data_IF_788589533282
#
_entry.id   IF_788589533282
#
_cell.length_a   1.000
_cell.length_b   1.000
_cell.length_c   1.000
_cell.angle_alpha   90.00
_cell.angle_beta   90.00
_cell.angle_gamma   90.00
#
_symmetry.space_group_name_H-M   'P 1'
#
loop_
_entity.id
_entity.type
_entity.pdbx_description
1 polymer ?
#
# COMPACT_ATOMS: atom_id res chain seq x y z
N UNK A 1 0.45 14.80 -13.31
CA UNK A 1 1.11 13.60 -14.03
C UNK A 1 0.27 13.50 -15.82
N UNK A 2 0.38 13.89 -16.77
CA UNK A 2 0.20 13.76 -17.89
C UNK A 2 -0.11 11.97 -19.07
N UNK A 3 -0.93 12.39 -19.76
CA UNK A 3 -1.32 11.56 -20.71
C UNK A 3 -0.18 10.30 -21.66
N UNK A 4 1.13 10.71 -21.67
CA UNK A 4 1.76 10.07 -21.56
C UNK A 4 2.18 8.76 -20.57
N UNK A 5 2.21 8.89 -19.92
CA UNK A 5 1.84 8.32 -18.13
C UNK A 5 1.36 7.25 -18.43
N UNK A 6 0.08 7.31 -18.76
CA UNK A 6 -1.30 6.01 -18.94
C UNK A 6 -0.34 5.20 -19.96
N UNK A 7 0.23 6.00 -20.87
CA UNK A 7 0.83 5.17 -21.92
C UNK A 7 2.20 4.09 -21.68
N UNK A 8 2.83 3.91 -20.40
CA UNK A 8 3.58 3.10 -19.76
C UNK A 8 3.11 2.06 -19.94
N UNK A 9 2.64 0.86 -21.20
CA UNK A 9 2.00 -0.36 -20.94
C UNK A 9 3.03 -1.11 -20.66
N UNK A 10 3.97 -1.07 -20.82
CA UNK A 10 5.31 -2.05 -20.33
C UNK A 10 5.74 -2.23 -18.50
N UNK A 11 5.55 -0.73 -18.32
CA UNK A 11 6.03 -0.27 -16.52
C UNK A 11 5.21 -1.72 -15.96
N UNK A 12 6.81 -1.78 -15.16
CA UNK A 12 6.07 -3.17 -14.44
C UNK A 12 6.22 -3.15 -12.52
N UNK A 13 7.32 -1.86 -12.76
CA UNK A 13 7.70 -1.56 -10.98
C UNK A 13 7.96 -0.28 -11.07
N UNK A 14 7.84 0.68 -10.32
CA UNK A 14 8.21 1.87 -9.90
C UNK A 14 8.16 2.44 -8.49
N UNK A 15 9.10 3.07 -8.40
CA UNK A 15 9.77 3.79 -7.07
C UNK A 15 9.51 4.98 -6.84
N UNK A 16 8.69 5.86 -5.70
CA UNK A 16 8.87 7.29 -6.12
C UNK A 16 9.50 7.56 -4.20
N UNK A 17 10.31 8.45 -4.70
CA UNK A 17 11.58 8.52 -3.61
C UNK A 17 11.56 9.99 -3.44
N UNK A 18 11.17 11.29 -2.29
CA UNK A 18 11.02 12.62 -2.22
C UNK A 18 10.85 13.28 -3.33
N UNK A 19 9.30 12.61 -3.91
CA UNK A 19 8.60 13.21 -4.91
C UNK A 19 7.54 14.38 -4.97
N UNK A 20 7.32 14.17 -3.90
CA UNK A 20 6.06 15.11 -3.04
C UNK A 20 4.64 14.99 -4.02
N UNK A 21 4.20 13.40 -3.86
CA UNK A 21 3.07 13.71 -5.21
C UNK A 21 1.73 13.70 -4.45
N UNK A 22 0.88 15.04 -5.35
CA UNK A 22 -0.10 15.48 -4.73
C UNK A 22 -1.24 14.32 -5.00
N UNK A 23 -2.18 14.09 -3.85
CA UNK A 23 -3.27 12.87 -3.75
C UNK A 23 -3.94 13.12 -5.09
N UNK A 24 -4.42 14.42 -5.67
CA UNK A 24 -5.37 14.83 -6.94
C UNK A 24 -5.49 13.95 -7.89
N UNK A 25 -4.85 13.12 -8.35
CA UNK A 25 -4.54 12.42 -9.87
C UNK A 25 -3.73 11.12 -9.53
N UNK A 26 -2.59 11.19 -9.35
CA UNK A 26 -1.02 10.68 -9.38
C UNK A 26 -1.81 9.66 -8.98
N UNK A 27 -2.35 8.87 -8.06
CA UNK A 27 -2.61 7.38 -7.60
C UNK A 27 -3.85 6.96 -8.52
N UNK A 28 -4.61 7.04 -8.64
CA UNK A 28 -5.42 7.17 -9.62
C UNK A 28 -4.96 6.76 -11.21
N UNK A 29 -3.55 7.46 -11.95
CA UNK A 29 -3.04 7.37 -13.07
C UNK A 29 -2.68 5.92 -13.02
N UNK A 30 -1.41 5.78 -11.68
CA UNK A 30 -1.10 4.88 -10.99
C UNK A 30 -1.75 3.30 -10.98
N UNK A 31 -3.35 3.68 -10.72
CA UNK A 31 -3.94 2.32 -10.73
C UNK A 31 -4.36 2.10 -12.46
N UNK A 32 -4.02 2.96 -13.55
CA UNK A 32 -4.54 2.50 -14.70
C UNK A 32 -3.65 1.63 -15.28
N UNK A 33 -2.35 1.67 -14.95
CA UNK A 33 -1.04 0.82 -15.22
C UNK A 33 -1.77 -0.61 -15.54
N UNK A 34 -1.14 -0.78 -16.79
CA UNK A 34 -1.98 -2.18 -17.12
C UNK A 34 -0.96 -3.52 -16.75
N UNK A 35 0.48 -3.24 -16.59
CA UNK A 35 1.54 -4.26 -15.92
C UNK A 35 2.09 -3.94 -14.54
N UNK A 36 1.71 -2.98 -14.27
CA UNK A 36 2.39 -2.62 -12.63
C UNK A 36 2.11 -3.43 -11.60
N UNK A 37 3.21 -4.16 -11.37
CA UNK A 37 3.03 -5.02 -10.32
C UNK A 37 3.91 -4.86 -9.19
N UNK A 38 4.67 -3.40 -9.00
CA UNK A 38 5.36 -3.16 -7.63
C UNK A 38 5.15 -1.63 -7.89
N UNK A 39 4.26 -1.53 -6.34
CA UNK A 39 4.29 0.07 -5.60
C UNK A 39 5.23 0.43 -4.38
N UNK A 40 6.78 1.00 -5.06
CA UNK A 40 7.04 1.96 -3.56
C UNK A 40 6.86 3.22 -3.64
N UNK A 41 6.73 3.84 -2.56
CA UNK A 41 6.37 5.24 -2.16
C UNK A 41 7.20 5.30 -1.13
N UNK A 42 8.50 6.16 -1.38
CA UNK A 42 9.35 6.49 0.10
C UNK A 42 9.56 7.61 -0.06
N UNK A 43 10.18 7.70 1.91
CA UNK A 43 10.76 9.51 2.22
C UNK A 43 9.76 10.61 1.65
N UNK A 44 8.63 10.82 2.23
CA UNK A 44 7.82 12.27 1.38
C UNK A 44 7.47 12.20 -0.08
N UNK A 45 7.49 11.03 -0.61
CA UNK A 45 6.99 10.53 -2.12
C UNK A 45 5.21 11.06 -1.99
N UNK A 46 4.53 11.09 -0.79
CA UNK A 46 3.10 11.13 -1.52
C UNK A 46 2.69 12.23 -0.22
N UNK A 47 1.94 13.60 -0.55
CA UNK A 47 1.64 14.19 0.32
C UNK A 47 0.31 14.38 0.89
N UNK A 48 -0.28 13.42 0.52
CA UNK A 48 -2.28 12.65 0.92
C UNK A 48 -2.06 12.02 2.31
N UNK A 49 -2.99 12.68 2.76
CA UNK A 49 -2.87 12.08 4.64
C UNK A 49 -3.87 10.60 4.36
N UNK A 50 -4.24 10.20 3.11
CA UNK A 50 -4.89 8.81 2.90
C UNK A 50 -4.36 8.15 1.69
N UNK A 51 -4.32 7.10 1.56
CA UNK A 51 -3.74 6.38 0.18
C UNK A 51 -5.11 5.44 -0.26
N UNK A 52 -5.82 5.75 -1.40
CA UNK A 52 -6.80 5.16 -1.44
C UNK A 52 -6.71 4.39 -2.56
N UNK A 53 -7.09 2.73 -2.59
CA UNK A 53 -7.25 1.89 -3.67
C UNK A 53 -8.93 2.04 -4.15
N UNK A 54 -8.87 2.57 -5.14
CA UNK A 54 -10.44 2.51 -5.72
C UNK A 54 -10.74 1.39 -6.47
N UNK A 55 -12.14 0.95 -6.78
CA UNK A 55 -12.70 -0.16 -7.10
C UNK A 55 -11.81 -0.12 -8.44
N UNK A 56 -11.38 -1.71 -9.37
CA UNK A 56 -10.99 -1.36 -10.20
C UNK A 56 -9.68 -0.85 -10.60
N UNK A 57 -8.99 -0.42 -9.44
CA UNK A 57 -7.64 -0.01 -9.70
C UNK A 57 -7.01 -0.84 -9.67
N UNK A 58 -5.25 -0.92 -9.86
CA UNK A 58 -4.20 -1.41 -9.39
C UNK A 58 -4.56 -2.94 -9.69
N UNK A 59 -5.05 -2.98 -11.04
CA UNK A 59 -5.28 -4.48 -11.62
C UNK A 59 -4.47 -5.22 -11.69
N UNK A 60 -2.80 -5.01 -11.48
CA UNK A 60 -1.89 -6.19 -11.59
C UNK A 60 -0.97 -6.12 -10.54
N UNK A 61 -1.48 -5.27 -9.46
CA UNK A 61 -0.08 -4.80 -8.83
C UNK A 61 -0.11 -5.99 -7.56
N UNK A 62 0.77 -6.70 -7.12
CA UNK A 62 1.15 -7.82 -6.36
C UNK A 62 2.06 -6.93 -5.48
N UNK A 63 3.03 -5.98 -5.81
CA UNK A 63 3.47 -5.65 -4.22
C UNK A 63 3.03 -3.97 -3.83
N UNK A 64 2.91 -3.72 -2.71
CA UNK A 64 2.81 -2.43 -1.86
C UNK A 64 3.95 -2.16 -0.91
N UNK A 65 5.09 -1.27 -1.14
CA UNK A 65 5.62 -0.84 -0.27
C UNK A 65 5.66 0.15 0.03
N UNK A 66 5.06 0.84 1.28
CA UNK A 66 5.05 2.02 1.55
C UNK A 66 6.38 2.61 3.06
N UNK A 67 7.26 3.08 2.47
CA UNK A 67 8.03 3.47 3.97
C UNK A 67 8.70 5.12 3.97
N UNK A 68 8.36 5.17 5.69
CA UNK A 68 9.26 6.74 5.62
C UNK A 68 8.19 7.77 5.29
N UNK A 69 6.61 7.74 5.43
CA UNK A 69 6.25 8.41 5.00
C UNK A 69 4.84 9.00 6.14
N UNK A 70 5.45 10.48 6.74
CA UNK A 70 4.78 11.19 7.90
C UNK A 70 3.68 11.39 7.87
N UNK A 71 2.94 11.85 6.74
CA UNK A 71 1.84 12.44 6.78
C UNK A 71 0.65 11.35 6.84
N UNK A 72 1.02 10.41 5.87
CA UNK A 72 0.01 9.28 5.71
C UNK A 72 -0.19 8.60 7.09
N UNK A 73 -1.51 8.80 7.00
CA UNK A 73 -2.71 8.03 8.30
C UNK A 73 -2.81 6.87 8.00
N UNK A 74 -4.04 6.32 6.62
CA UNK A 74 -4.39 5.52 6.05
C UNK A 74 -4.53 5.27 4.54
N UNK A 75 -4.31 3.96 4.86
CA UNK A 75 -4.21 2.89 3.48
C UNK A 75 -5.84 2.16 3.69
N UNK A 76 -6.35 2.21 2.21
CA UNK A 76 -7.45 1.73 2.34
C UNK A 76 -8.27 1.06 0.91
N UNK A 77 -8.67 -0.04 0.81
CA UNK A 77 -9.03 -1.12 -0.37
C UNK A 77 -10.52 -1.26 -0.49
N UNK A 78 -10.79 -0.55 -1.09
CA UNK A 78 -12.45 -0.85 -1.81
C UNK A 78 -12.29 -2.40 -2.66
N UNK A 79 -13.93 -2.97 -2.30
CA UNK A 79 -14.35 -3.91 -3.32
C UNK A 79 -13.75 -4.26 -3.94
N UNK A 80 -13.08 -4.89 -5.27
CA UNK A 80 -12.89 -5.39 -6.70
C UNK A 80 -11.36 -4.36 -6.81
N UNK A 81 -10.76 -3.55 -6.16
CA UNK A 81 -9.08 -3.03 -6.60
C UNK A 81 -8.33 -4.44 -6.05
N UNK A 82 -7.36 -3.93 -6.85
CA UNK A 82 -5.79 -5.04 -6.28
C UNK A 82 -6.13 -6.41 -6.02
N UNK A 83 -6.71 -6.61 -7.46
CA UNK A 83 -7.03 -8.56 -6.79
C UNK A 83 -5.93 -9.63 -7.33
N UNK A 84 -4.66 -8.59 -7.61
CA UNK A 84 -3.29 -9.65 -7.61
C UNK A 84 -2.47 -9.35 -6.40
N UNK A 85 -2.83 -8.45 -5.16
CA UNK A 85 -2.11 -8.52 -3.90
C UNK A 85 -1.87 -9.30 -3.49
N UNK A 86 -0.51 -9.19 -3.05
CA UNK A 86 0.14 -10.55 -2.35
C UNK A 86 0.66 -10.07 -1.66
N UNK A 87 1.50 -8.79 -1.58
CA UNK A 87 2.28 -8.71 -0.02
C UNK A 87 2.05 -6.62 0.14
N UNK A 88 1.60 -6.70 1.15
CA UNK A 88 2.00 -5.27 1.35
C UNK A 88 3.35 -5.11 2.78
N UNK A 89 3.88 -4.15 2.47
CA UNK A 89 4.78 -3.89 3.39
C UNK A 89 4.65 -2.29 4.25
N UNK A 90 5.09 -1.90 5.19
CA UNK A 90 4.80 -0.09 5.88
C UNK A 90 5.99 -0.27 6.95
N UNK A 91 6.87 0.39 6.54
CA UNK A 91 8.13 0.55 7.31
C UNK A 91 8.08 2.11 7.66
N UNK A 92 8.13 2.72 9.00
CA UNK A 92 8.80 3.88 9.27
C UNK A 92 7.40 4.73 9.41
N UNK A 93 6.38 4.26 9.52
CA UNK A 93 4.91 4.88 9.04
C UNK A 93 3.95 4.99 10.61
N UNK A 94 3.18 6.34 10.90
CA UNK A 94 2.23 6.26 12.00
C UNK A 94 0.85 6.37 11.20
N UNK A 95 0.31 5.24 11.03
CA UNK A 95 -1.03 5.33 10.32
C UNK A 95 -2.58 5.46 11.38
N UNK A 96 -2.54 6.49 11.48
CA UNK A 96 -3.39 6.75 12.69
C UNK A 96 -5.10 6.34 12.40
N UNK A 97 -5.45 6.09 11.47
CA UNK A 97 -6.46 5.16 10.73
C UNK A 97 -6.29 3.80 10.33
N UNK A 98 -4.91 3.17 10.05
CA UNK A 98 -4.18 1.87 9.70
C UNK A 98 -4.73 1.79 8.72
N UNK A 99 -4.95 0.03 8.31
CA UNK A 99 -4.70 -0.32 6.96
C UNK A 99 -6.04 -0.78 7.13
N UNK A 100 -7.17 -0.80 5.75
CA UNK A 100 -8.61 -1.10 5.92
C UNK A 100 -8.79 -2.07 4.79
N UNK A 101 -9.82 -2.62 4.90
CA UNK A 101 -10.24 -3.37 3.66
C UNK A 101 -9.68 -4.17 2.76
N UNK A 102 -8.16 -4.81 4.08
CA UNK A 102 -7.73 -5.72 3.37
C UNK A 102 -8.08 -7.56 2.87
N UNK A 103 -9.32 -7.46 3.46
CA UNK A 103 -10.73 -8.50 3.10
C UNK A 103 -11.10 -8.48 1.52
N UNK A 104 -10.92 -7.47 1.41
CA UNK A 104 -11.33 -7.28 -0.52
C UNK A 104 -9.83 -7.86 -1.30
N UNK A 105 -8.98 -8.32 -1.02
CA UNK A 105 -7.93 -8.51 -1.41
C UNK A 105 -7.19 -10.03 -1.70
N UNK A 106 -8.08 -10.88 -3.02
CA UNK A 106 -8.51 -12.54 -2.18
C UNK A 106 -7.11 -12.77 -2.71
N UNK A 107 -6.20 -12.30 -3.18
CA UNK A 107 -5.01 -13.06 -2.93
C UNK A 107 -3.48 -12.93 -2.15
N UNK A 108 -3.94 -12.10 -1.26
CA UNK A 108 -3.04 -11.14 0.08
C UNK A 108 -2.54 -12.58 0.69
N UNK A 109 -1.14 -12.84 0.76
CA UNK A 109 -0.36 -13.74 1.70
C UNK A 109 0.22 -13.54 3.00
N UNK A 110 0.87 -11.63 2.40
CA UNK A 110 1.58 -11.03 3.94
C UNK A 110 1.05 -9.80 4.02
N UNK A 111 1.14 -9.48 5.13
CA UNK A 111 1.63 -8.40 5.40
C UNK A 111 2.66 -7.65 6.55
N UNK A 112 3.56 -7.21 6.16
CA UNK A 112 4.53 -7.05 6.68
C UNK A 112 4.75 -5.53 7.49
N UNK A 113 4.89 -5.31 8.79
CA UNK A 113 5.08 -4.61 9.72
C UNK A 113 6.75 -4.13 9.91
N UNK A 114 7.37 -3.19 9.67
CA UNK A 114 8.20 -2.59 10.42
C UNK A 114 7.98 -2.77 12.11
N UNK A 115 9.29 -2.92 12.70
CA UNK A 115 9.52 -2.54 14.21
C UNK A 115 8.60 -1.08 14.20
N UNK A 116 9.41 -0.08 13.67
CA UNK A 116 8.90 1.60 13.52
C UNK A 116 7.96 2.07 13.40
N UNK A 117 6.98 0.80 12.53
CA UNK A 117 5.52 1.21 12.13
C UNK A 117 4.48 0.90 13.38
N UNK A 118 3.38 2.13 13.27
CA UNK A 118 2.66 2.14 14.12
C UNK A 118 1.51 2.04 13.58
N UNK A 119 0.19 1.45 14.10
CA UNK A 119 -1.48 1.65 13.59
C UNK A 119 -2.26 1.38 14.36
N UNK A 120 -3.05 2.95 14.82
CA UNK A 120 -3.62 3.07 15.95
C UNK A 120 -4.76 1.78 16.14
N UNK A 121 -5.28 1.16 14.80
CA UNK A 121 -6.45 0.67 14.58
C UNK A 121 -5.59 -1.38 14.87
N UNK A 122 -4.81 -1.16 14.55
CA UNK A 122 -3.89 -2.63 14.47
C UNK A 122 -4.92 -3.80 14.83
N UNK A 123 -5.61 -3.86 16.11
CA UNK A 123 -6.57 -4.62 16.19
C UNK A 123 -7.49 -4.87 15.33
N UNK A 124 -8.08 -4.44 14.50
CA UNK A 124 -9.15 -4.21 13.28
C UNK A 124 -8.02 -5.22 12.30
N UNK A 125 -7.27 -4.60 12.19
CA UNK A 125 -6.16 -5.49 10.62
C UNK A 125 -6.21 -6.75 11.19
N UNK A 126 -6.11 -7.19 12.26
CA UNK A 126 -5.94 -8.27 13.06
C UNK A 126 -6.75 -9.03 12.86
N UNK A 127 -8.35 -8.58 12.94
CA UNK A 127 -9.63 -9.23 12.98
C UNK A 127 -9.79 -9.31 11.33
N UNK A 128 -9.40 -8.32 10.12
CA UNK A 128 -9.47 -8.56 8.75
C UNK A 128 -8.66 -9.37 8.24
N UNK A 129 -7.69 -9.35 9.25
CA UNK A 129 -6.35 -11.06 9.12
C UNK A 129 -6.73 -12.28 9.24
N UNK A 130 -7.47 -12.42 10.23
CA UNK A 130 -8.29 -13.90 10.97
C UNK A 130 -8.99 -14.19 10.37
N UNK A 131 -10.23 -13.25 9.71
CA UNK A 131 -11.24 -13.98 8.97
C UNK A 131 -11.30 -13.56 7.50
N UNK A 132 -9.13 -13.46 6.89
CA UNK A 132 -9.36 -13.47 5.64
C UNK A 132 -9.83 -14.72 4.72
N UNK A 133 -10.37 -14.83 3.56
CA UNK A 133 -10.75 -15.99 2.85
C UNK A 133 -9.31 -16.90 2.50
N UNK A 134 -8.03 -16.31 2.34
CA UNK A 134 -7.19 -16.22 1.85
C UNK A 134 -5.40 -16.66 2.97
N UNK A 135 -5.75 -16.48 4.39
CA UNK A 135 -5.31 -16.94 5.48
C UNK A 135 -4.20 -16.03 5.22
N UNK A 136 -3.67 -14.82 5.18
CA UNK A 136 -2.54 -13.79 5.04
C UNK A 136 -1.66 -13.78 6.60
N UNK A 137 -0.71 -13.81 6.23
CA UNK A 137 0.16 -13.67 7.45
C UNK A 137 0.24 -12.47 7.97
N UNK A 138 -0.05 -11.86 9.27
CA UNK A 138 0.68 -10.65 9.94
C UNK A 138 2.17 -10.76 10.62
N UNK A 139 3.12 -10.19 9.58
CA UNK A 139 4.55 -10.21 10.62
C UNK A 139 4.99 -8.87 10.39
N UNK A 140 5.51 -8.58 11.89
CA UNK A 140 6.01 -7.78 12.77
C UNK A 140 7.33 -8.08 12.97
N UNK A 141 8.28 -7.20 12.93
CA UNK A 141 9.70 -7.00 13.71
C UNK A 141 9.78 -6.60 14.73
N UNK A 142 10.72 -6.99 15.52
CA UNK A 142 11.06 -6.40 17.05
C UNK A 142 12.11 -5.81 16.40
N UNK A 143 11.74 -4.50 17.56
CA UNK A 143 13.31 -3.79 17.57
C UNK A 143 14.58 -4.07 17.89
N UNK A 144 15.50 -4.53 17.04
CA UNK A 144 16.63 -5.25 17.23
C UNK A 144 17.67 -4.66 17.78
N UNK A 145 17.67 -4.10 18.93
CA UNK A 145 18.91 -3.13 19.54
C UNK A 145 20.01 -3.80 18.84
N UNK A 146 20.60 -3.12 17.98
CA UNK A 146 22.03 -2.87 17.29
C UNK A 146 22.34 -1.70 17.94
N UNK A 147 23.51 -1.80 18.02
CA UNK A 147 24.58 -0.81 18.93
C UNK A 147 25.26 0.74 17.87
#
# INVERSE_FOLDING_TARGET
MTDWFRNLTQLVKISFKCSELKEDKTIEILGELPKLMLLRIDYHAYLGDKLEFGTRAFLNLRTLQIWCMEDLKEISFEEGTSPQMERIEIGYCILKSGIIGVKHLPRLKVIFLDYASKLARLRMLEEEVNAHSNHPVLQRTEATMTW
#
